data_IF_121236304587
#
_entry.id   IF_121236304587
#
_cell.length_a   1.000
_cell.length_b   1.000
_cell.length_c   1.000
_cell.angle_alpha   90.00
_cell.angle_beta   90.00
_cell.angle_gamma   90.00
#
_symmetry.space_group_name_H-M   'P 1'
#
loop_
_entity.id
_entity.type
_entity.pdbx_description
1 polymer ?
#
# COMPACT_ATOMS: atom_id res chain seq x y z
N UNK A 1 -13.91 23.04 10.54
CA UNK A 1 -14.20 23.86 8.90
C UNK A 1 -14.80 22.50 8.04
N UNK A 2 -14.02 21.16 7.92
CA UNK A 2 -14.40 19.80 7.21
C UNK A 2 -16.18 20.00 7.37
N UNK A 3 -16.79 19.94 7.89
CA UNK A 3 -17.98 19.42 8.31
C UNK A 3 -18.88 20.12 7.56
N UNK A 4 -18.67 21.50 7.27
CA UNK A 4 -19.66 22.81 6.56
C UNK A 4 -19.30 22.22 4.98
N UNK A 5 -17.98 22.07 4.71
CA UNK A 5 -17.58 21.34 3.89
C UNK A 5 -18.48 20.54 3.15
N UNK A 6 -18.03 19.48 3.95
CA UNK A 6 -19.08 18.08 3.74
C UNK A 6 -19.96 17.92 3.00
N UNK A 7 -20.81 18.86 4.29
CA UNK A 7 -22.10 19.22 3.70
C UNK A 7 -22.76 19.84 2.69
N UNK A 8 -21.98 20.76 1.58
CA UNK A 8 -22.15 21.20 0.63
C UNK A 8 -22.14 19.61 -0.27
N UNK A 9 -21.19 18.85 -0.62
CA UNK A 9 -20.97 17.20 -1.13
C UNK A 9 -22.72 16.67 -1.07
N UNK A 10 -22.87 16.45 -0.11
CA UNK A 10 -23.92 15.67 0.62
C UNK A 10 -25.47 16.37 -0.36
N UNK A 11 -25.90 17.88 0.29
CA UNK A 11 -26.54 18.47 0.05
C UNK A 11 -26.80 18.73 -1.86
N UNK A 12 -26.00 19.06 -2.41
CA UNK A 12 -25.58 18.39 -3.88
C UNK A 12 -25.83 20.26 -4.45
N UNK A 13 -26.09 20.97 -3.46
CA UNK A 13 -26.36 22.30 -4.37
C UNK A 13 -25.34 23.04 -4.75
N UNK A 14 -25.49 24.09 -5.63
CA UNK A 14 -24.67 24.99 -6.26
C UNK A 14 -23.03 24.62 -7.35
N UNK A 15 -23.50 22.94 -7.37
CA UNK A 15 -22.28 22.36 -8.53
C UNK A 15 -22.02 22.91 -9.48
N UNK A 16 -20.86 22.90 -9.93
CA UNK A 16 -20.69 23.85 -11.26
C UNK A 16 -19.68 22.56 -11.99
N UNK A 17 -19.34 21.29 -11.70
CA UNK A 17 -18.80 19.91 -12.44
C UNK A 17 -20.08 19.00 -11.91
N UNK A 18 -19.67 18.03 -12.76
CA UNK A 18 -19.62 16.95 -12.43
C UNK A 18 -18.97 16.12 -13.51
N UNK A 19 -18.31 14.53 -12.42
CA UNK A 19 -17.54 13.79 -13.12
C UNK A 19 -18.74 12.38 -13.37
N UNK A 20 -18.50 11.81 -14.37
CA UNK A 20 -18.69 10.50 -15.22
C UNK A 20 -17.58 9.35 -14.46
N UNK A 21 -18.40 8.21 -13.98
CA UNK A 21 -17.09 7.35 -13.58
C UNK A 21 -17.94 6.01 -13.40
N UNK A 22 -17.76 5.40 -14.13
CA UNK A 22 -18.69 3.71 -14.27
C UNK A 22 -20.25 3.78 -14.85
N UNK A 23 -20.43 5.42 -15.67
CA UNK A 23 -21.91 5.46 -15.92
C UNK A 23 -22.59 6.40 -14.74
N UNK A 24 -22.01 6.43 -13.74
CA UNK A 24 -22.29 6.99 -12.40
C UNK A 24 -22.12 8.13 -12.68
N UNK A 25 -23.16 9.55 -12.03
CA UNK A 25 -22.59 10.69 -11.66
C UNK A 25 -22.37 11.53 -10.55
N UNK A 26 -21.41 12.52 -10.86
CA UNK A 26 -20.65 12.38 -9.44
C UNK A 26 -20.31 14.57 -9.66
N UNK A 27 -21.72 14.99 -9.00
CA UNK A 27 -21.60 16.21 -8.96
C UNK A 27 -20.98 17.14 -7.99
N UNK A 28 -20.04 17.65 -8.04
CA UNK A 28 -19.10 18.45 -7.13
C UNK A 28 -19.12 20.03 -7.12
N UNK A 29 -17.71 20.65 -6.53
CA UNK A 29 -17.41 22.13 -6.47
C UNK A 29 -16.04 22.54 -6.67
N UNK A 30 -15.57 22.65 -8.21
CA UNK A 30 -14.71 23.55 -8.87
C UNK A 30 -13.38 23.61 -7.66
N UNK A 31 -13.92 24.90 -6.84
CA UNK A 31 -13.30 25.64 -6.19
C UNK A 31 -13.26 24.56 -5.06
N UNK A 32 -13.42 23.60 -4.48
CA UNK A 32 -13.41 22.51 -3.29
C UNK A 32 -12.42 21.82 -4.04
N UNK A 33 -12.28 20.99 -4.91
CA UNK A 33 -11.76 20.51 -5.99
C UNK A 33 -10.23 20.86 -6.12
N UNK A 34 -10.48 22.24 -6.74
CA UNK A 34 -8.95 22.94 -6.79
C UNK A 34 -8.42 23.65 -5.74
N UNK A 35 -8.86 23.62 -4.42
CA UNK A 35 -8.41 23.95 -3.21
C UNK A 35 -7.35 23.24 -2.61
N UNK A 36 -7.75 21.64 -2.88
CA UNK A 36 -7.54 20.31 -2.24
C UNK A 36 -6.45 20.14 -3.17
N UNK A 37 -6.29 19.83 -4.50
CA UNK A 37 -5.77 19.15 -4.94
C UNK A 37 -5.37 20.29 -6.56
N UNK A 38 -3.69 20.15 -6.67
CA UNK A 38 -3.19 20.92 -7.67
C UNK A 38 -3.34 20.35 -8.92
N UNK A 39 -3.82 18.79 -9.39
CA UNK A 39 -3.98 18.08 -10.06
C UNK A 39 -5.65 18.97 -10.71
N UNK A 40 -6.40 18.88 -10.11
CA UNK A 40 -7.43 19.23 -10.06
C UNK A 40 -7.58 20.92 -10.42
N UNK A 41 -7.01 21.45 -9.60
CA UNK A 41 -6.56 23.00 -9.93
C UNK A 41 -6.20 23.24 -11.16
N UNK A 42 -5.55 22.49 -12.02
CA UNK A 42 -4.82 22.58 -13.05
C UNK A 42 -5.60 22.02 -14.17
N UNK A 43 -6.47 21.38 -14.19
CA UNK A 43 -7.30 20.43 -15.08
C UNK A 43 -8.75 21.40 -14.72
N UNK A 44 -9.60 22.26 -13.79
CA UNK A 44 -10.36 23.20 -13.77
C UNK A 44 -10.17 24.66 -14.01
N UNK A 45 -8.90 24.98 -13.49
CA UNK A 45 -8.68 26.73 -13.98
C UNK A 45 -7.27 26.95 -14.82
N UNK A 46 -6.66 25.64 -15.04
CA UNK A 46 -5.38 26.04 -15.70
C UNK A 46 -5.86 26.57 -17.10
N UNK A 47 -4.86 26.70 -18.05
CA UNK A 47 -5.00 27.85 -19.22
C UNK A 47 -5.47 26.53 -19.95
N UNK A 48 -5.53 25.60 -20.49
CA UNK A 48 -5.82 24.80 -21.32
C UNK A 48 -7.35 24.11 -20.79
N UNK A 49 -8.28 25.18 -20.15
CA UNK A 49 -9.24 24.31 -20.04
C UNK A 49 -10.51 24.40 -20.80
N UNK A 50 -11.18 23.28 -21.01
CA UNK A 50 -12.12 23.94 -21.91
C UNK A 50 -13.31 24.87 -20.95
N UNK A 51 -13.52 26.08 -21.25
CA UNK A 51 -14.48 27.19 -20.20
C UNK A 51 -16.08 26.69 -20.29
N UNK A 52 -16.38 25.63 -21.26
CA UNK A 52 -17.36 25.19 -21.24
C UNK A 52 -17.73 23.31 -20.42
N UNK A 53 -16.66 23.32 -20.17
CA UNK A 53 -16.56 22.28 -19.71
C UNK A 53 -17.38 21.71 -18.34
N UNK A 54 -18.55 21.15 -18.45
CA UNK A 54 -19.39 21.21 -17.43
C UNK A 54 -19.39 19.52 -16.58
N UNK A 55 -18.71 18.61 -17.62
CA UNK A 55 -18.60 17.22 -17.60
C UNK A 55 -17.66 16.37 -17.37
N UNK A 56 -16.85 15.92 -16.88
CA UNK A 56 -15.48 15.18 -16.76
C UNK A 56 -15.76 13.86 -16.84
N UNK A 57 -15.36 12.88 -17.59
CA UNK A 57 -15.19 11.48 -17.59
C UNK A 57 -13.82 11.08 -17.41
N UNK A 58 -13.97 10.00 -16.31
CA UNK A 58 -12.65 9.29 -15.81
C UNK A 58 -13.58 7.72 -16.29
N UNK A 59 -12.40 7.23 -16.71
CA UNK A 59 -12.31 6.09 -17.59
C UNK A 59 -11.51 5.16 -16.56
N UNK A 60 -10.47 5.29 -15.77
CA UNK A 60 -9.81 4.56 -15.34
C UNK A 60 -9.65 4.91 -13.68
N UNK A 61 -11.12 4.66 -13.30
CA UNK A 61 -11.14 4.66 -11.89
C UNK A 61 -12.91 3.81 -11.43
N UNK A 62 -12.71 3.15 -10.47
CA UNK A 62 -13.90 2.76 -9.83
C UNK A 62 -14.80 3.57 -9.45
N UNK A 63 -16.24 3.79 -9.74
CA UNK A 63 -17.20 4.66 -8.81
C UNK A 63 -17.19 4.54 -7.50
N UNK A 64 -16.88 3.59 -7.21
CA UNK A 64 -16.78 3.53 -5.16
C UNK A 64 -15.31 4.36 -4.92
N UNK A 65 -14.58 4.07 -5.62
CA UNK A 65 -13.38 4.54 -5.21
C UNK A 65 -13.64 5.90 -5.36
N UNK A 66 -13.86 6.92 -6.71
CA UNK A 66 -13.94 7.93 -6.77
C UNK A 66 -14.71 8.89 -5.73
N UNK A 67 -16.04 7.82 -5.53
CA UNK A 67 -17.11 8.35 -4.07
C UNK A 67 -16.01 8.74 -2.99
N UNK A 68 -15.14 7.77 -2.57
CA UNK A 68 -14.31 7.37 -1.91
C UNK A 68 -13.20 8.52 -1.56
N UNK A 69 -12.79 8.93 -2.82
CA UNK A 69 -11.75 10.15 -3.18
C UNK A 69 -12.73 11.66 -2.88
N UNK A 70 -13.74 11.64 -3.81
CA UNK A 70 -14.30 12.72 -3.18
C UNK A 70 -14.63 13.30 -1.93
N UNK A 71 -15.13 11.62 -1.38
CA UNK A 71 -15.85 12.15 0.25
C UNK A 71 -14.67 12.64 1.53
N UNK A 72 -12.96 12.17 0.86
CA UNK A 72 -12.30 12.68 1.73
C UNK A 72 -11.69 14.13 0.98
N UNK A 73 -12.07 14.50 0.22
CA UNK A 73 -11.83 15.77 -0.46
C UNK A 73 -13.01 16.86 0.23
N UNK A 74 -13.85 16.57 -0.09
CA UNK A 74 -14.99 17.65 1.48
C UNK A 74 -14.57 17.07 2.89
N UNK A 75 -14.43 15.96 3.72
CA UNK A 75 -14.88 15.69 4.76
C UNK A 75 -13.28 15.60 5.44
N UNK A 76 -12.53 15.63 4.48
CA UNK A 76 -11.21 15.08 5.01
C UNK A 76 -10.45 14.15 6.08
N UNK A 77 -11.88 13.35 5.73
CA UNK A 77 -11.96 11.75 6.61
C UNK A 77 -12.03 10.29 5.19
N UNK A 78 -11.58 9.63 5.82
CA UNK A 78 -12.03 8.22 4.46
C UNK A 78 -13.61 7.97 5.15
N UNK A 79 -14.28 8.10 3.94
CA UNK A 79 -15.55 7.40 4.38
C UNK A 79 -15.41 5.74 4.70
N UNK A 80 -16.57 5.23 5.57
CA UNK A 80 -16.87 3.90 5.89
C UNK A 80 -17.05 3.13 4.74
N UNK A 81 -16.25 2.07 4.96
CA UNK A 81 -16.13 1.47 3.25
C UNK A 81 -17.40 0.40 3.03
N UNK A 82 -17.95 0.10 4.59
CA UNK A 82 -18.93 -0.97 4.64
C UNK A 82 -20.65 0.11 3.81
N UNK A 83 -20.63 1.45 3.93
CA UNK A 83 -21.37 2.38 2.88
C UNK A 83 -21.41 2.46 2.32
N UNK A 84 -19.88 2.65 1.52
CA UNK A 84 -19.58 2.54 -0.05
C UNK A 84 -19.74 1.15 -1.02
N UNK A 85 -19.83 0.04 -0.39
CA UNK A 85 -19.21 -1.22 -1.12
C UNK A 85 -20.65 -1.93 -0.76
N UNK A 86 -21.30 -1.74 0.60
CA UNK A 86 -21.86 -2.85 0.88
C UNK A 86 -21.15 -3.98 1.57
N UNK A 87 -19.98 -4.15 1.41
CA UNK A 87 -19.13 -5.55 2.12
C UNK A 87 -18.03 -4.42 3.27
N UNK A 88 -18.37 -5.33 4.41
CA UNK A 88 -17.22 -5.39 5.41
C UNK A 88 -16.18 -6.60 4.99
N UNK A 89 -15.24 -6.59 4.88
CA UNK A 89 -15.00 -7.87 4.46
C UNK A 89 -12.70 -7.15 4.78
N UNK A 90 -12.12 -7.57 5.16
CA UNK A 90 -10.90 -7.13 5.39
C UNK A 90 -9.96 -7.10 4.00
N UNK A 91 -10.40 -7.93 2.93
CA UNK A 91 -9.83 -8.20 1.49
C UNK A 91 -10.48 -6.89 1.03
N UNK A 92 -11.75 -5.86 1.17
CA UNK A 92 -12.19 -5.09 0.41
C UNK A 92 -11.86 -3.94 0.71
N UNK A 93 -11.80 -3.83 2.15
CA UNK A 93 -11.14 -2.45 2.69
C UNK A 93 -9.55 -2.67 2.17
N UNK A 94 -8.13 -3.44 2.04
CA UNK A 94 -7.20 -3.62 1.27
C UNK A 94 -7.19 -3.24 0.11
N UNK A 95 -8.55 -4.00 -0.67
CA UNK A 95 -8.36 -3.41 -2.13
C UNK A 95 -8.73 -2.22 -2.05
N UNK A 96 -9.75 -1.37 -1.50
CA UNK A 96 -10.00 0.05 -1.37
C UNK A 96 -8.84 1.27 -0.93
N UNK A 97 -8.02 0.50 -0.12
CA UNK A 97 -7.07 1.24 -0.10
C UNK A 97 -5.91 1.03 -0.90
N UNK A 98 -5.55 0.29 -1.51
CA UNK A 98 -4.77 -0.04 -2.94
C UNK A 98 -5.25 1.00 -3.84
N UNK A 99 -6.42 0.93 -4.18
CA UNK A 99 -6.65 1.71 -5.33
C UNK A 99 -6.62 3.37 -4.84
N UNK A 100 -7.07 3.32 -3.62
CA UNK A 100 -6.89 5.00 -3.06
C UNK A 100 -5.45 5.04 -3.04
N UNK A 101 -4.46 4.51 -2.76
CA UNK A 101 -3.02 4.58 -2.62
C UNK A 101 -2.86 5.54 -3.81
N UNK A 102 -3.15 4.97 -5.14
CA UNK A 102 -3.02 5.32 -6.61
C UNK A 102 -3.52 6.58 -7.07
N UNK A 103 -4.97 6.44 -6.85
CA UNK A 103 -5.91 8.04 -6.33
C UNK A 103 -5.39 9.04 -6.21
N UNK A 104 -4.72 9.05 -5.18
CA UNK A 104 -4.36 10.26 -3.99
C UNK A 104 -2.78 10.25 -4.74
N UNK A 105 -1.74 9.20 -4.67
CA UNK A 105 -0.80 9.71 -6.14
C UNK A 105 -0.90 10.48 -7.20
N UNK A 106 -2.01 9.85 -7.85
CA UNK A 106 -2.31 10.64 -9.32
C UNK A 106 -3.00 12.23 -8.97
N UNK A 107 -3.89 12.16 -8.24
CA UNK A 107 -4.47 13.67 -7.84
C UNK A 107 -3.50 14.85 -6.54
N UNK A 108 -2.51 13.94 -6.36
CA UNK A 108 -1.52 14.67 -5.24
C UNK A 108 -2.26 14.87 -3.80
N UNK A 109 -2.81 14.00 -3.52
CA UNK A 109 -3.37 13.89 -1.92
C UNK A 109 -2.64 13.38 -1.36
N UNK A 110 -1.97 14.00 -0.78
CA UNK A 110 -0.29 13.49 0.22
C UNK A 110 -1.13 13.20 1.34
N UNK A 111 -1.73 13.50 2.45
CA UNK A 111 -2.78 13.14 3.21
C UNK A 111 -3.56 11.63 3.41
N UNK A 112 -4.40 11.78 1.73
CA UNK A 112 -4.87 10.67 1.93
C UNK A 112 -4.23 9.24 1.54
N UNK A 113 -2.82 9.94 0.48
CA UNK A 113 -1.76 8.87 0.30
C UNK A 113 -1.15 7.88 1.51
N UNK A 114 -0.61 8.80 2.60
CA UNK A 114 -0.35 8.78 3.57
C UNK A 114 -1.33 7.63 4.73
N UNK A 115 -2.84 7.92 4.61
CA UNK A 115 -3.49 7.08 5.33
C UNK A 115 -4.29 5.93 4.36
N UNK A 116 -3.57 6.05 3.31
CA UNK A 116 -4.32 4.27 2.61
C UNK A 116 -2.71 4.11 2.57
N UNK A 117 -1.40 4.43 3.00
CA UNK A 117 -0.35 3.72 2.76
C UNK A 117 -0.39 2.79 4.61
N UNK A 118 -0.44 3.81 5.52
CA UNK A 118 -1.21 3.52 6.96
C UNK A 118 -1.91 1.84 6.86
N UNK A 119 -2.70 1.80 6.32
CA UNK A 119 -3.77 1.10 6.49
C UNK A 119 -3.32 -0.25 5.50
N UNK A 120 -2.83 -0.29 4.54
CA UNK A 120 -2.13 -0.91 3.78
C UNK A 120 -0.87 -1.91 4.87
N UNK A 121 -0.41 -1.10 5.64
CA UNK A 121 0.41 -1.53 6.36
C UNK A 121 -0.04 -2.47 7.49
N UNK A 122 -0.89 -2.35 8.20
CA UNK A 122 -1.81 -2.40 9.16
C UNK A 122 -2.38 -3.89 8.53
N UNK A 123 -3.23 -4.13 7.39
CA UNK A 123 -3.59 -5.49 6.84
C UNK A 123 -2.79 -6.27 5.63
N UNK A 124 -1.58 -6.21 5.73
CA UNK A 124 -1.11 -7.03 5.15
C UNK A 124 -0.69 -8.39 4.97
N UNK A 125 -1.57 -9.23 3.55
CA UNK A 125 -2.11 -10.55 4.16
C UNK A 125 -1.53 -11.40 2.59
N UNK A 126 -1.13 -12.45 2.55
CA UNK A 126 -0.34 -13.70 1.32
C UNK A 126 -1.21 -13.00 0.47
N UNK A 127 -2.64 -13.13 0.12
CA UNK A 127 -3.01 -13.00 -1.10
C UNK A 127 -3.06 -11.04 -1.94
N UNK A 128 -2.81 -10.55 -1.01
CA UNK A 128 -3.01 -8.76 -1.21
C UNK A 128 -1.10 -8.72 -1.37
N UNK A 129 -0.53 -8.90 -0.79
CA UNK A 129 1.29 -8.25 -0.33
C UNK A 129 1.81 -7.84 -1.41
N UNK A 130 2.01 -8.81 -2.70
CA UNK A 130 2.65 -9.12 -3.72
C UNK A 130 2.61 -8.05 -4.63
N UNK A 131 1.00 -7.78 -5.04
CA UNK A 131 0.50 -6.51 -5.55
C UNK A 131 0.64 -5.23 -4.58
N UNK A 132 0.63 -5.26 -3.36
CA UNK A 132 0.70 -4.13 -2.39
C UNK A 132 2.13 -3.46 -2.35
N UNK A 133 3.26 -4.66 -2.61
CA UNK A 133 4.67 -4.62 -3.32
C UNK A 133 4.93 -3.49 -4.31
N UNK A 134 4.37 -4.17 -5.53
CA UNK A 134 4.49 -3.86 -6.63
C UNK A 134 4.02 -1.92 -6.90
N UNK A 135 2.32 -1.73 -5.84
CA UNK A 135 1.87 -0.58 -5.94
C UNK A 135 2.96 0.34 -5.15
N UNK A 136 3.60 -0.26 -3.80
CA UNK A 136 4.37 0.59 -2.96
C UNK A 136 5.72 0.87 -3.85
N UNK A 137 6.51 0.45 -4.64
CA UNK A 137 7.70 0.26 -5.26
C UNK A 137 6.93 1.99 -6.68
N UNK A 138 5.72 1.63 -7.16
CA UNK A 138 5.37 2.40 -8.17
C UNK A 138 4.85 4.19 -7.66
N UNK A 139 4.76 3.63 -6.45
CA UNK A 139 3.96 4.90 -5.79
C UNK A 139 5.20 5.71 -4.77
N UNK A 140 6.53 5.07 -4.54
CA UNK A 140 7.43 5.40 -3.66
C UNK A 140 7.11 5.14 -2.46
N UNK A 141 6.66 4.46 -1.87
CA UNK A 141 5.89 4.10 -0.45
C UNK A 141 6.88 3.33 0.10
N UNK A 142 8.23 3.76 0.47
CA UNK A 142 9.17 2.89 0.86
C UNK A 142 9.02 2.37 2.36
N UNK A 143 8.33 3.23 3.26
CA UNK A 143 7.80 2.11 4.84
C UNK A 143 6.66 1.16 4.18
N UNK A 144 6.02 1.36 3.32
CA UNK A 144 5.18 0.68 3.17
C UNK A 144 5.98 -1.07 2.28
N UNK A 145 6.68 -0.68 1.38
CA UNK A 145 7.52 -1.96 0.34
C UNK A 145 8.29 -2.51 2.16
N UNK A 146 9.05 -1.70 2.82
CA UNK A 146 9.53 -2.21 3.86
C UNK A 146 8.77 -3.24 4.62
N UNK A 147 7.42 -2.77 5.11
CA UNK A 147 6.78 -3.68 5.89
C UNK A 147 6.25 -5.12 4.35
N UNK A 148 5.85 -4.89 3.26
CA UNK A 148 5.60 -6.24 2.88
C UNK A 148 6.91 -6.80 2.39
N UNK A 149 8.06 -6.49 2.31
CA UNK A 149 9.36 -7.55 2.39
C UNK A 149 9.62 -8.03 3.38
N UNK A 150 9.63 -7.42 4.99
CA UNK A 150 9.37 -8.08 5.91
C UNK A 150 8.61 -9.57 6.18
N UNK A 151 7.62 -9.15 5.76
CA UNK A 151 6.35 -9.94 6.09
C UNK A 151 6.67 -11.18 4.55
N UNK A 152 6.72 -10.93 3.32
CA UNK A 152 7.35 -11.57 2.31
C UNK A 152 8.85 -12.22 2.65
N UNK A 153 9.78 -11.92 3.47
CA UNK A 153 10.65 -12.99 4.43
C UNK A 153 10.90 -13.85 5.28
N UNK A 154 9.26 -13.91 5.63
CA UNK A 154 9.05 -14.99 6.70
C UNK A 154 8.97 -16.11 5.45
N UNK A 155 9.58 -17.51 6.31
CA UNK A 155 9.79 -18.62 5.67
C UNK A 155 8.62 -19.07 5.48
N UNK A 156 7.59 -19.01 6.48
CA UNK A 156 6.20 -18.71 6.81
C UNK A 156 5.41 -19.14 5.63
N UNK A 157 5.42 -17.46 4.82
CA UNK A 157 4.72 -16.72 4.30
C UNK A 157 5.22 -16.99 2.61
N UNK A 158 6.77 -16.83 2.59
CA UNK A 158 7.30 -17.06 1.29
C UNK A 158 6.79 -17.66 0.48
N UNK A 159 6.91 -18.81 0.97
CA UNK A 159 6.26 -20.34 0.11
C UNK A 159 4.85 -20.25 -0.09
N UNK A 160 3.69 -19.44 0.44
CA UNK A 160 2.37 -19.27 0.15
C UNK A 160 2.17 -18.00 -0.87
N UNK A 161 3.19 -17.11 -0.63
CA UNK A 161 3.22 -15.85 -1.60
C UNK A 161 3.56 -16.29 -2.68
N UNK A 162 4.99 -16.82 -3.13
CA UNK A 162 4.83 -17.37 -4.12
C UNK A 162 4.21 -18.30 -4.78
N UNK A 163 2.80 -18.80 -4.02
CA UNK A 163 2.16 -19.53 -4.94
C UNK A 163 0.77 -18.43 -5.21
N UNK A 164 0.65 -17.25 -5.40
CA UNK A 164 -0.53 -16.47 -5.34
C UNK A 164 -0.52 -15.55 -7.21
N UNK A 165 -1.64 -15.59 -7.36
CA UNK A 165 -1.54 -14.48 -9.36
C UNK A 165 -0.89 -13.40 -8.57
N UNK A 166 -1.04 -12.97 -7.66
CA UNK A 166 -0.33 -11.22 -7.24
C UNK A 166 1.43 -11.51 -7.52
N UNK A 167 1.96 -12.53 -7.17
CA UNK A 167 3.60 -13.22 -7.36
C UNK A 167 3.75 -12.92 -8.25
N UNK A 168 2.50 -13.50 -9.09
CA UNK A 168 3.66 -13.99 -10.86
C UNK A 168 3.18 -12.74 -11.18
N UNK A 169 2.23 -11.56 -11.54
CA UNK A 169 2.14 -10.53 -11.57
C UNK A 169 3.41 -9.71 -11.09
N UNK A 170 3.51 -9.82 -10.30
CA UNK A 170 5.25 -9.04 -9.77
C UNK A 170 6.35 -9.33 -10.30
N UNK A 171 6.69 -11.02 -10.93
CA UNK A 171 7.65 -11.40 -11.88
C UNK A 171 7.61 -10.73 -13.22
N UNK A 172 6.20 -10.30 -13.27
CA UNK A 172 6.29 -10.01 -15.40
C UNK A 172 6.43 -8.37 -14.80
N UNK A 173 5.93 -7.86 -13.53
CA UNK A 173 5.81 -6.24 -13.88
C UNK A 173 7.07 -5.20 -13.24
N UNK A 174 7.28 -6.17 -11.98
CA UNK A 174 8.97 -5.25 -11.44
C UNK A 174 10.13 -6.64 -11.20
N UNK A 175 11.01 -7.17 -11.88
CA UNK A 175 11.64 -8.31 -12.23
C UNK A 175 12.94 -7.60 -11.11
N UNK A 176 13.26 -5.81 -10.49
CA UNK A 176 13.82 -5.44 -9.39
C UNK A 176 13.67 -5.85 -8.38
N UNK A 177 12.34 -5.91 -7.82
CA UNK A 177 11.89 -6.02 -6.47
C UNK A 177 12.17 -7.60 -6.34
N UNK A 178 12.46 -8.61 -7.32
CA UNK A 178 12.44 -10.10 -6.70
C UNK A 178 13.82 -10.00 -6.61
N UNK A 179 14.61 -9.00 -6.82
CA UNK A 179 15.95 -9.41 -6.45
C UNK A 179 16.06 -8.66 -5.45
N UNK A 180 15.83 -7.35 -5.27
CA UNK A 180 15.86 -6.87 -3.81
C UNK A 180 15.01 -8.10 -2.63
N UNK A 181 14.36 -8.56 -3.14
CA UNK A 181 13.37 -9.79 -2.05
C UNK A 181 14.65 -10.59 -1.66
N UNK A 182 15.12 -11.37 -2.50
CA UNK A 182 16.34 -12.41 -2.81
C UNK A 182 17.61 -11.74 -1.65
N UNK A 183 17.65 -10.71 -1.66
CA UNK A 183 18.72 -10.23 -0.92
C UNK A 183 18.58 -9.92 0.38
N UNK A 184 16.72 -9.88 0.81
CA UNK A 184 16.24 -9.13 1.86
C UNK A 184 16.01 -10.61 2.64
N UNK A 185 15.79 -11.59 2.46
CA UNK A 185 15.41 -12.61 1.99
C UNK A 185 17.15 -13.74 2.68
N UNK A 186 17.97 -13.34 2.43
CA UNK A 186 19.25 -13.94 2.44
C UNK A 186 20.22 -12.87 3.68
N UNK A 187 19.69 -11.55 3.92
CA UNK A 187 19.79 -10.70 5.15
C UNK A 187 19.60 -11.08 6.32
N UNK A 188 17.94 -11.71 6.48
CA UNK A 188 16.97 -12.01 7.38
C UNK A 188 17.48 -13.78 7.49
N UNK A 189 18.13 -14.42 6.56
CA UNK A 189 18.44 -16.14 7.11
C UNK A 189 20.27 -16.25 7.78
N UNK A 190 20.72 -14.72 7.38
CA UNK A 190 22.36 -15.15 8.00
C UNK A 190 22.38 -14.51 9.95
N UNK A 191 20.81 -13.56 9.70
CA UNK A 191 20.87 -13.58 11.16
C UNK A 191 20.05 -14.83 12.01
N UNK A 192 19.89 -15.66 11.21
CA UNK A 192 19.08 -17.06 11.86
C UNK A 192 19.94 -17.71 12.16
N UNK A 193 20.86 -18.00 12.11
CA UNK A 193 22.12 -18.91 12.58
C UNK A 193 22.05 -18.38 13.75
N UNK A 194 22.37 -19.52 14.72
CA UNK A 194 22.41 -19.57 16.23
C UNK A 194 23.58 -20.02 16.36
N UNK A 195 24.24 -19.04 17.14
CA UNK A 195 25.85 -19.37 17.69
C UNK A 195 26.11 -21.10 18.38
N UNK A 196 25.78 -21.60 17.74
CA UNK A 196 26.07 -23.13 18.63
C UNK A 196 26.09 -23.95 17.49
N UNK A 197 27.46 -24.12 16.89
CA UNK A 197 28.08 -25.31 16.64
C UNK A 197 29.98 -24.86 16.29
N UNK A 198 30.41 -24.05 18.09
CA UNK A 198 31.81 -25.11 18.40
C UNK A 198 31.45 -26.25 18.90
N UNK A 199 31.60 -27.10 18.13
CA UNK A 199 31.93 -28.35 18.89
C UNK A 199 32.66 -28.34 19.37
N UNK A 200 33.28 -28.59 20.86
CA UNK A 200 34.15 -29.00 21.98
C UNK A 200 34.48 -29.91 21.38
N UNK A 201 35.83 -29.73 20.62
CA UNK A 201 36.71 -30.98 20.39
C UNK A 201 37.51 -30.75 21.62
N UNK A 202 37.21 -31.71 22.56
CA UNK A 202 38.13 -32.07 23.78
C UNK A 202 39.23 -32.35 23.17
N UNK A 203 40.28 -31.37 23.45
CA UNK A 203 41.53 -31.91 23.44
C UNK A 203 42.21 -32.48 24.77
N UNK A 204 41.84 -33.90 24.01
CA UNK A 204 42.68 -35.16 24.79
C UNK A 204 43.70 -34.76 25.34
N UNK A 205 44.19 -34.12 26.39
CA UNK A 205 45.28 -33.95 27.01
C UNK A 205 46.27 -35.25 27.47
N UNK A 206 46.89 -35.77 26.75
CA UNK A 206 47.49 -36.91 26.63
C UNK A 206 49.07 -36.60 27.01
N UNK A 207 49.70 -36.96 27.98
CA UNK A 207 51.56 -36.51 28.16
C UNK A 207 51.37 -37.68 27.47
N UNK A 208 53.31 -37.09 27.29
CA UNK A 208 54.22 -37.41 25.89
C UNK A 208 54.31 -38.94 26.15
N UNK A 209 53.72 -39.81 27.29
CA UNK A 209 53.50 -41.19 27.37
C UNK A 209 52.55 -41.51 27.81
N UNK A 210 51.42 -41.28 26.74
CA UNK A 210 49.77 -41.80 26.57
C UNK A 210 48.89 -42.44 28.27
N UNK A 211 49.75 -41.71 29.35
CA UNK A 211 48.81 -41.68 30.53
C UNK A 211 48.25 -40.98 30.80
N UNK A 212 46.33 -41.12 31.44
CA UNK A 212 45.34 -40.61 31.73
C UNK A 212 45.58 -40.21 32.88
N UNK A 213 45.67 -38.73 33.18
CA UNK A 213 45.71 -38.02 34.34
C UNK A 213 44.53 -38.10 34.93
N UNK A 214 44.14 -38.53 36.51
CA UNK A 214 42.88 -38.34 36.82
C UNK A 214 43.16 -37.17 37.96
N UNK A 215 42.40 -36.32 37.64
CA UNK A 215 41.73 -34.63 38.46
C UNK A 215 42.13 -35.10 40.15
N UNK A 216 42.73 -34.84 40.73
CA UNK A 216 42.90 -34.44 42.11
C UNK A 216 41.61 -33.34 42.81
N UNK A 217 40.72 -33.82 43.92
CA UNK A 217 40.20 -33.03 44.04
C UNK A 217 40.35 -31.83 44.72
#
# INVERSE_FOLDING_TARGET
MSQHIGHLLTSGKRTDITFEVDEEMFPAHKVVLAARSPVFRAQLFGPMKDKNMKCIKIEDMEAPVFKALLHFMYWDELPNIEELTGLNTTWVSTLMAQHLLAAADRYALERLKLLSELKLCEDVAINTVANTLALAEQHHCHQLKTVCLKFVASPENLKAVMQTEGFDYLQQSCPSLLTELLEYVAKVGDHAVPPCLYSNEVLDGGDANGRRVKPRL
#
